data_IF_515714482900
#
_entry.id   IF_515714482900
#
_cell.length_a   1.000
_cell.length_b   1.000
_cell.length_c   1.000
_cell.angle_alpha   90.00
_cell.angle_beta   90.00
_cell.angle_gamma   90.00
#
_symmetry.space_group_name_H-M   'P 1'
#
loop_
_entity.id
_entity.type
_entity.pdbx_description
1 polymer ?
#
# COMPACT_ATOMS: atom_id res chain seq x y z
N UNK A 1 -7.57 9.78 -6.50
CA UNK A 1 -6.30 8.41 -5.88
C UNK A 1 -5.08 8.79 -5.76
N UNK A 2 -4.33 8.44 -4.76
CA UNK A 2 -3.34 8.76 -3.44
C UNK A 2 -2.01 8.60 -4.55
N UNK A 3 -2.59 7.49 -5.63
CA UNK A 3 -1.25 6.83 -6.85
C UNK A 3 -2.04 6.62 -8.35
N UNK A 4 -1.28 6.53 -9.72
CA UNK A 4 -1.87 6.56 -10.59
C UNK A 4 -1.27 5.17 -10.99
N UNK A 5 -0.55 4.96 -9.89
CA UNK A 5 0.39 3.45 -11.22
C UNK A 5 -0.55 2.52 -10.83
N UNK A 6 -0.67 2.11 -12.19
CA UNK A 6 -1.30 0.39 -11.94
C UNK A 6 -1.11 -0.57 -11.25
N UNK A 7 0.47 -0.85 -10.86
CA UNK A 7 0.87 -1.82 -10.00
C UNK A 7 0.34 -1.70 -8.89
N UNK A 8 0.29 -0.38 -8.34
CA UNK A 8 -0.11 0.03 -6.77
C UNK A 8 -1.60 -0.35 -6.54
N UNK A 9 -2.16 -0.40 -7.90
CA UNK A 9 -3.89 -0.84 -7.79
C UNK A 9 -3.87 -2.01 -7.34
N UNK A 10 -2.64 -2.96 -8.40
CA UNK A 10 -3.25 -4.29 -8.53
C UNK A 10 -2.41 -4.91 -6.92
N UNK A 11 -1.44 -4.00 -6.88
CA UNK A 11 -1.12 -4.41 -4.93
C UNK A 11 -1.97 -4.40 -3.90
N UNK A 12 -2.59 -3.00 -4.10
CA UNK A 12 -4.29 -2.47 -2.92
C UNK A 12 -4.85 -4.23 -3.17
N UNK A 13 -5.64 -4.32 -3.98
CA UNK A 13 -6.35 -5.56 -4.76
C UNK A 13 -5.87 -6.69 -3.71
N UNK A 14 -4.86 -7.02 -4.23
CA UNK A 14 -4.35 -8.58 -3.86
C UNK A 14 -3.52 -7.96 -2.12
N UNK A 15 -3.21 -7.25 -1.44
CA UNK A 15 -3.10 -7.13 0.05
C UNK A 15 -4.51 -7.58 0.41
N UNK A 16 -5.57 -6.54 0.17
CA UNK A 16 -6.65 -6.73 0.69
C UNK A 16 -7.21 -8.02 0.52
N UNK A 17 -7.05 -8.99 -0.12
CA UNK A 17 -7.35 -9.95 -0.44
C UNK A 17 -6.87 -10.97 0.80
N UNK A 18 -5.30 -10.96 0.61
CA UNK A 18 -4.38 -11.44 1.74
C UNK A 18 -4.30 -11.14 3.21
N UNK A 19 -5.11 -9.82 3.33
CA UNK A 19 -5.56 -9.68 4.39
C UNK A 19 -6.89 -9.96 5.19
N UNK A 20 -7.57 -10.38 4.43
CA UNK A 20 -8.97 -11.01 4.52
C UNK A 20 -8.71 -12.43 5.05
N UNK A 21 -7.91 -13.06 3.98
CA UNK A 21 -7.71 -14.75 4.44
C UNK A 21 -6.70 -14.73 5.71
N UNK A 22 -5.42 -14.22 5.83
CA UNK A 22 -4.42 -14.47 6.36
C UNK A 22 -4.53 -13.19 8.20
N UNK A 23 -5.58 -13.60 8.63
CA UNK A 23 -6.04 -12.83 9.62
C UNK A 23 -5.06 -13.17 10.93
N UNK A 24 -4.81 -14.25 10.87
CA UNK A 24 -3.64 -14.61 11.84
C UNK A 24 -1.80 -14.13 12.21
N UNK A 25 -1.43 -13.73 10.50
CA UNK A 25 -0.75 -12.96 10.48
C UNK A 25 -0.30 -11.61 10.98
N UNK A 26 1.11 -11.29 11.05
CA UNK A 26 1.29 -10.29 11.57
C UNK A 26 1.72 -8.68 10.11
N UNK A 27 1.21 -7.92 10.33
CA UNK A 27 1.22 -6.75 8.81
C UNK A 27 2.29 -6.28 9.13
N UNK A 28 3.41 -5.90 8.49
CA UNK A 28 4.34 -4.82 8.42
C UNK A 28 4.39 -4.39 6.74
N UNK A 29 4.27 -3.37 7.05
CA UNK A 29 4.46 -2.47 5.53
C UNK A 29 6.15 -1.51 5.41
N UNK A 30 6.88 -1.91 4.37
CA UNK A 30 7.98 -0.92 4.40
C UNK A 30 7.66 -0.16 2.82
N UNK A 31 8.45 1.12 2.68
CA UNK A 31 7.84 1.70 1.72
C UNK A 31 9.59 2.48 1.73
N UNK A 32 10.06 2.80 0.41
CA UNK A 32 11.49 3.65 0.24
C UNK A 32 11.20 4.37 -0.68
N UNK A 33 11.84 5.43 -0.36
CA UNK A 33 11.54 7.01 -1.50
C UNK A 33 12.72 7.22 -1.30
N UNK A 34 13.37 7.98 -2.22
CA UNK A 34 14.59 9.16 -2.47
C UNK A 34 14.71 10.03 -0.95
N UNK A 35 15.67 10.31 -1.17
CA UNK A 35 16.54 11.00 0.02
C UNK A 35 15.88 12.53 0.26
N UNK A 36 15.06 13.11 -0.48
CA UNK A 36 14.90 14.61 -1.12
C UNK A 36 12.70 14.57 -0.55
N UNK A 37 12.07 13.05 -0.08
CA UNK A 37 11.23 12.86 -0.40
C UNK A 37 10.48 13.32 1.06
N UNK A 38 9.63 14.57 1.45
CA UNK A 38 9.55 15.15 2.59
C UNK A 38 8.34 14.43 3.74
N UNK A 39 7.54 13.77 3.60
CA UNK A 39 6.62 13.08 4.32
C UNK A 39 7.01 11.72 3.99
N UNK A 40 6.68 11.22 5.64
CA UNK A 40 7.03 9.92 6.10
C UNK A 40 5.90 9.38 6.32
N UNK A 41 5.10 8.24 6.90
CA UNK A 41 5.16 7.22 5.81
C UNK A 41 4.27 8.14 4.38
N UNK A 42 4.72 7.71 3.58
CA UNK A 42 4.37 7.95 1.81
C UNK A 42 2.41 7.94 2.17
N UNK A 43 1.75 8.68 1.07
CA UNK A 43 0.49 8.62 0.81
C UNK A 43 0.17 7.23 0.32
N UNK A 44 1.02 6.70 -0.72
CA UNK A 44 0.75 5.18 -1.03
C UNK A 44 0.91 3.97 0.18
N UNK A 45 2.03 4.10 1.07
CA UNK A 45 1.97 3.14 2.07
C UNK A 45 0.63 3.53 3.47
N UNK A 46 0.11 4.62 3.39
CA UNK A 46 -0.84 5.19 3.99
C UNK A 46 -2.38 4.41 3.52
N UNK A 47 -2.10 4.08 2.40
CA UNK A 47 -3.64 3.63 1.53
C UNK A 47 -3.38 2.49 1.62
N UNK A 48 -2.44 1.27 1.62
CA UNK A 48 -1.98 0.11 1.67
C UNK A 48 -2.51 -0.28 2.93
N UNK A 49 -1.89 0.32 3.89
CA UNK A 49 -2.21 0.16 5.59
C UNK A 49 -3.84 0.56 5.73
N UNK A 50 -4.36 1.22 5.43
CA UNK A 50 -5.44 1.55 5.37
C UNK A 50 -6.71 0.63 4.77
N UNK A 51 -6.50 -0.08 3.45
CA UNK A 51 -6.76 -1.16 3.00
C UNK A 51 -7.04 -1.92 3.31
N UNK A 52 -5.69 -2.55 4.01
CA UNK A 52 -5.34 -4.07 4.78
C UNK A 52 -5.89 -4.30 6.09
N UNK A 53 -6.27 -2.81 6.54
CA UNK A 53 -6.72 -2.50 8.51
C UNK A 53 -8.25 -2.82 8.08
N UNK A 54 -8.94 -2.31 6.88
CA UNK A 54 -10.33 -1.96 6.42
C UNK A 54 -10.73 -4.31 6.11
N UNK A 55 -10.06 -4.46 5.79
CA UNK A 55 -10.12 -5.93 5.02
C UNK A 55 -10.10 -6.69 6.52
N UNK A 56 -9.75 -6.47 7.41
CA UNK A 56 -9.77 -7.05 8.79
C UNK A 56 -10.78 -6.49 9.96
N UNK A 57 -11.77 -5.22 9.46
CA UNK A 57 -12.92 -4.98 10.24
C UNK A 57 -11.87 -3.93 11.48
N UNK A 58 -10.97 -3.18 11.03
CA UNK A 58 -9.83 -2.61 11.95
C UNK A 58 -9.82 -0.98 11.53
N UNK A 59 -9.97 -0.57 12.39
CA UNK A 59 -9.55 1.32 12.42
C UNK A 59 -8.03 1.50 12.65
N UNK A 60 -7.44 1.84 11.22
CA UNK A 60 -6.49 2.44 11.23
C UNK A 60 -5.34 3.09 12.49
N UNK A 61 -6.49 3.76 12.69
CA UNK A 61 -6.04 4.74 13.34
C UNK A 61 -5.52 4.21 14.87
N UNK A 62 -6.12 3.39 15.35
CA UNK A 62 -6.01 2.89 16.78
C UNK A 62 -4.92 1.68 16.61
N UNK A 63 -4.31 0.91 15.69
CA UNK A 63 -3.34 -0.06 15.19
C UNK A 63 -2.26 0.45 14.32
N UNK A 64 -2.21 1.59 13.79
CA UNK A 64 -0.78 1.91 13.31
C UNK A 64 -0.06 2.07 14.04
N UNK A 65 1.64 1.69 13.58
CA UNK A 65 2.75 1.76 14.50
C UNK A 65 3.90 2.22 13.19
N UNK A 66 3.84 3.57 13.24
CA UNK A 66 5.37 4.28 12.10
C UNK A 66 6.52 4.28 12.43
N UNK A 67 7.01 3.53 13.94
CA UNK A 67 8.16 3.43 14.34
C UNK A 67 8.69 2.87 16.06
N UNK A 68 9.40 1.92 15.68
CA UNK A 68 9.96 1.33 16.92
C UNK A 68 11.02 1.52 16.96
N UNK A 69 11.43 2.25 18.08
CA UNK A 69 13.01 2.39 18.95
C UNK A 69 13.50 2.03 19.84
N UNK A 70 14.17 1.65 20.33
CA UNK A 70 14.67 1.05 22.48
C UNK A 70 13.68 0.01 22.43
N UNK A 71 13.53 -0.25 24.18
CA UNK A 71 12.76 -1.38 24.36
C UNK A 71 11.35 -1.17 24.28
N UNK A 72 10.06 -1.29 23.23
CA UNK A 72 9.19 -1.14 22.94
C UNK A 72 8.54 -1.97 23.28
N UNK A 73 8.62 -3.62 23.81
CA UNK A 73 8.54 -4.24 24.17
C UNK A 73 8.05 -5.73 22.92
N UNK A 74 7.00 -6.51 23.47
CA UNK A 74 6.49 -7.49 21.85
C UNK A 74 5.78 -6.64 21.49
N UNK A 75 5.63 -6.91 19.53
CA UNK A 75 4.81 -6.07 19.02
C UNK A 75 2.80 -7.28 19.52
N UNK A 76 2.00 -5.70 19.47
CA UNK A 76 0.52 -5.85 19.53
C UNK A 76 0.58 -7.01 18.45
N UNK A 77 -1.01 -7.98 18.56
CA UNK A 77 -1.67 -8.37 17.80
C UNK A 77 -2.34 -7.92 16.46
N UNK A 78 -2.84 -6.55 16.67
CA UNK A 78 -3.31 -6.19 15.35
C UNK A 78 -2.59 -4.65 15.10
N UNK A 79 -1.76 -4.56 15.61
CA UNK A 79 -0.46 -3.59 14.69
C UNK A 79 -0.67 -3.53 13.21
N UNK A 80 -0.78 -2.87 12.63
CA UNK A 80 0.25 -2.41 11.40
C UNK A 80 0.82 -1.65 10.98
N UNK A 81 2.08 -2.10 10.51
CA UNK A 81 3.32 -1.18 10.96
C UNK A 81 3.68 -0.74 9.80
N UNK A 82 4.31 0.55 9.42
CA UNK A 82 4.66 1.56 8.00
C UNK A 82 5.98 2.01 8.69
N UNK A 83 6.97 1.41 8.13
CA UNK A 83 7.97 1.85 8.32
C UNK A 83 8.91 2.53 7.02
N UNK A 84 9.22 3.45 7.01
CA UNK A 84 9.50 4.66 6.34
C UNK A 84 11.39 4.55 6.04
N UNK A 85 11.86 4.55 4.76
CA UNK A 85 13.22 4.18 4.34
C UNK A 85 13.30 5.49 3.37
N UNK A 86 14.43 5.98 3.61
CA UNK A 86 14.65 7.56 2.73
C UNK A 86 16.32 7.09 2.23
N UNK A 87 16.43 7.19 1.44
CA UNK A 87 17.72 7.30 0.76
C UNK A 87 18.19 7.16 -1.23
N UNK A 88 19.14 7.66 -1.50
CA UNK A 88 19.19 7.63 -3.01
C UNK A 88 18.67 8.31 -3.91
N UNK A 89 18.01 7.55 -5.13
CA UNK A 89 17.33 8.56 -6.18
C UNK A 89 16.10 7.47 -5.92
N UNK A 90 15.59 6.92 -5.25
CA UNK A 90 15.02 5.70 -5.05
C UNK A 90 13.36 6.34 -5.68
N UNK A 91 12.59 5.89 -6.68
CA UNK A 91 11.15 6.20 -7.14
C UNK A 91 10.59 5.99 -6.40
N UNK A 92 9.83 4.84 -5.73
CA UNK A 92 9.24 4.24 -4.99
C UNK A 92 9.22 2.75 -4.81
N UNK A 93 9.02 2.21 -3.51
CA UNK A 93 9.15 0.64 -3.44
C UNK A 93 7.74 0.83 -1.98
N UNK A 94 7.35 -0.60 -2.64
CA UNK A 94 6.61 -0.51 -1.06
C UNK A 94 6.66 -2.07 -1.15
N UNK A 95 6.85 -2.63 0.16
CA UNK A 95 6.37 -3.96 0.60
C UNK A 95 5.10 -4.05 1.16
N UNK A 96 4.26 -4.93 1.22
CA UNK A 96 3.60 -5.64 2.22
C UNK A 96 3.64 -6.80 2.79
N UNK A 97 3.79 -7.30 3.77
CA UNK A 97 4.57 -8.39 4.46
C UNK A 97 3.27 -8.77 5.37
N UNK A 98 3.20 -10.30 5.49
CA UNK A 98 2.05 -11.13 6.21
C UNK A 98 3.10 -12.18 6.79
N UNK A 99 3.49 -12.24 8.08
CA UNK A 99 4.20 -13.03 8.91
C UNK A 99 3.91 -13.42 10.20
N UNK A 100 4.04 -14.88 10.00
CA UNK A 100 3.30 -16.27 11.33
C UNK A 100 4.60 -17.13 11.55
N UNK A 101 4.11 -17.55 12.34
CA UNK A 101 5.10 -18.55 12.77
C UNK A 101 5.62 -19.83 11.73
N UNK A 102 7.09 -20.03 11.18
CA UNK A 102 7.20 -20.94 10.09
C UNK A 102 7.39 -20.40 8.41
N UNK A 103 6.56 -19.42 8.47
CA UNK A 103 6.31 -18.79 7.09
C UNK A 103 5.63 -17.03 7.19
N UNK A 104 6.26 -16.40 6.20
CA UNK A 104 5.52 -15.20 5.42
C UNK A 104 5.43 -15.37 4.11
N UNK A 105 4.82 -14.20 3.61
CA UNK A 105 4.57 -13.70 1.60
C UNK A 105 4.75 -12.44 2.07
N UNK A 106 5.05 -11.48 1.00
CA UNK A 106 6.04 -10.35 0.97
C UNK A 106 4.86 -10.21 -0.46
N UNK A 107 4.62 -9.02 -0.57
CA UNK A 107 3.79 -8.47 -2.17
C UNK A 107 4.30 -7.56 -1.95
N UNK A 108 5.18 -6.87 -3.41
CA UNK A 108 6.42 -6.11 -3.37
C UNK A 108 5.91 -5.23 -5.03
N UNK A 109 5.94 -3.94 -4.78
CA UNK A 109 5.78 -3.05 -5.90
C UNK A 109 7.09 -2.15 -6.10
N UNK A 110 7.87 -2.00 -6.73
CA UNK A 110 8.69 -1.26 -7.31
C UNK A 110 8.42 -0.45 -8.55
N UNK A 111 8.38 1.47 -8.15
CA UNK A 111 8.53 2.29 -9.14
C UNK A 111 9.63 2.27 -9.93
N UNK A 112 10.49 2.12 -11.13
CA UNK A 112 11.55 2.48 -11.64
C UNK A 112 11.69 3.73 -12.01
N UNK A 113 10.56 4.43 -12.49
CA UNK A 113 10.67 5.50 -13.27
C UNK A 113 9.02 6.09 -12.69
N UNK A 114 9.11 7.79 -12.80
CA UNK A 114 7.73 8.60 -12.29
C UNK A 114 6.98 8.30 -13.48
N UNK A 115 7.57 7.95 -14.92
CA UNK A 115 6.97 7.80 -16.33
C UNK A 115 5.42 6.66 -15.92
N UNK A 116 5.57 5.82 -14.92
CA UNK A 116 4.58 4.90 -14.41
C UNK A 116 3.36 5.76 -14.42
N UNK A 117 3.63 6.81 -13.19
CA UNK A 117 2.47 7.49 -12.67
C UNK A 117 1.32 8.08 -14.09
N UNK A 118 2.01 8.75 -14.76
CA UNK A 118 2.05 9.27 -15.76
C UNK A 118 1.13 8.34 -16.97
N UNK A 119 1.69 7.15 -17.06
CA UNK A 119 1.19 6.33 -18.13
C UNK A 119 -0.36 5.60 -17.39
N UNK A 120 0.17 6.00 -16.36
CA UNK A 120 -1.33 5.23 -15.13
C UNK A 120 -2.95 6.23 -15.78
N UNK A 121 -2.85 7.43 -15.76
CA UNK A 121 -2.99 8.58 -15.84
C UNK A 121 -3.78 8.43 -16.57
N UNK A 122 -2.95 8.55 -18.13
CA UNK A 122 -3.71 8.28 -19.68
C UNK A 122 -4.08 7.35 -19.82
N UNK A 123 -3.97 6.28 -19.57
CA UNK A 123 -4.81 4.89 -19.66
C UNK A 123 -6.39 5.41 -18.71
N UNK A 124 -6.32 5.81 -17.05
CA UNK A 124 -7.26 6.33 -17.09
C UNK A 124 -8.14 6.99 -17.51
N UNK A 125 -7.66 8.17 -17.90
CA UNK A 125 -8.04 9.27 -18.68
C UNK A 125 -9.19 8.64 -19.92
N UNK A 126 -7.91 7.74 -20.75
CA UNK A 126 -8.96 6.91 -22.02
C UNK A 126 -9.92 6.13 -21.61
N UNK A 127 -9.99 5.66 -20.59
CA UNK A 127 -11.22 4.46 -20.08
C UNK A 127 -12.42 5.74 -19.77
N UNK A 128 -11.71 6.67 -18.92
CA UNK A 128 -13.20 7.33 -18.04
C UNK A 128 -13.91 8.42 -19.23
N UNK A 129 -13.58 8.65 -20.12
CA UNK A 129 -13.94 9.13 -21.54
C UNK A 129 -15.15 8.44 -22.13
N UNK A 130 -15.23 6.62 -21.84
CA UNK A 130 -16.44 6.29 -22.11
C UNK A 130 -17.82 5.33 -21.18
N UNK A 131 -17.28 6.67 -19.72
CA UNK A 131 -17.90 6.35 -18.96
C UNK A 131 -19.20 7.07 -18.88
N UNK A 132 -20.54 7.01 -18.09
CA UNK A 132 -21.36 7.55 -17.41
C UNK A 132 -20.60 8.87 -16.49
N UNK A 133 -21.29 9.73 -16.20
CA UNK A 133 -21.33 11.11 -15.16
C UNK A 133 -20.90 10.07 -13.93
N UNK A 134 -19.77 10.47 -13.22
CA UNK A 134 -19.97 10.19 -11.80
C UNK A 134 -18.62 9.96 -11.15
N UNK A 135 -18.35 9.51 -10.18
CA UNK A 135 -17.01 9.24 -9.47
C UNK A 135 -16.55 7.89 -9.91
N UNK A 136 -15.53 7.71 -10.34
CA UNK A 136 -14.67 6.40 -10.25
C UNK A 136 -13.17 6.67 -9.61
N UNK A 137 -12.85 5.12 -9.62
CA UNK A 137 -11.50 4.80 -8.96
C UNK A 137 -10.37 4.47 -10.11
N UNK A 138 -9.22 3.97 -9.78
CA UNK A 138 -8.28 3.83 -10.75
C UNK A 138 -8.62 1.96 -10.52
N UNK A 139 -8.87 1.47 -9.88
CA UNK A 139 -9.71 0.34 -9.55
C UNK A 139 -10.68 -0.10 -10.81
N UNK A 140 -11.34 0.98 -10.94
CA UNK A 140 -12.54 0.79 -11.67
C UNK A 140 -12.51 0.88 -13.03
N UNK A 141 -10.76 1.55 -13.45
CA UNK A 141 -10.48 1.54 -14.83
C UNK A 141 -9.87 0.64 -15.06
N UNK A 142 -9.47 -0.61 -14.59
CA UNK A 142 -9.02 -2.10 -14.37
C UNK A 142 -9.48 -3.28 -14.53
N UNK A 143 -10.96 -3.28 -13.92
CA UNK A 143 -11.85 -3.88 -13.66
C UNK A 143 -11.20 -4.80 -12.38
N UNK A 144 -11.05 -3.68 -11.63
CA UNK A 144 -10.88 -4.85 -10.17
C UNK A 144 -11.85 -4.94 -9.15
N UNK A 145 -12.86 -4.21 -9.92
CA UNK A 145 -14.12 -4.32 -8.77
C UNK A 145 -14.51 -5.34 -8.61
N UNK A 146 -14.82 -6.01 -7.03
CA UNK A 146 -15.09 -7.23 -5.94
C UNK A 146 -15.96 -7.95 -6.85
#
# INVERSE_FOLDING_TARGET
>A
ATNMSLGVAVLNKIARIASKVLREFDIEIVEQHHRHKKDAPSGTAMTLAGCVAEARDLNLKDVLVTGRAGMVGARGKDEIAVMALRGGDVVGRHTVGFYNDGEFIELNHTATSRATFSKGAIKAAIWLKDQSSGLYSIDDSLGLDD
#
